data_IF_239413050062
#
_entry.id   IF_239413050062
#
_cell.length_a   1.000
_cell.length_b   1.000
_cell.length_c   1.000
_cell.angle_alpha   90.00
_cell.angle_beta   90.00
_cell.angle_gamma   90.00
#
_symmetry.space_group_name_H-M   'P 1'
#
loop_
_entity.id
_entity.type
_entity.pdbx_description
1 polymer ?
#
# COMPACT_ATOMS: atom_id res chain seq x y z
N UNK A 1 -16.88 3.82 -4.66
CA UNK A 1 -16.29 3.26 -3.64
C UNK A 1 -17.93 3.17 -2.42
N UNK A 2 -17.16 1.93 -1.97
CA UNK A 2 -18.52 1.07 -0.37
C UNK A 2 -17.88 2.05 0.81
N UNK A 3 -18.80 1.95 1.81
CA UNK A 3 -18.24 2.57 3.26
C UNK A 3 -17.23 1.61 4.03
N UNK A 4 -17.74 0.24 4.24
CA UNK A 4 -16.71 -0.78 3.94
C UNK A 4 -15.66 -1.20 3.27
N UNK A 5 -15.32 -0.60 2.35
CA UNK A 5 -14.36 -0.76 1.16
C UNK A 5 -13.50 0.30 1.65
N UNK A 6 -13.88 1.48 2.05
CA UNK A 6 -12.64 2.80 2.79
C UNK A 6 -12.36 2.43 3.89
N UNK A 7 -13.43 1.61 5.07
CA UNK A 7 -13.23 1.13 6.28
C UNK A 7 -11.93 0.44 6.29
N UNK A 8 -11.60 -0.67 4.99
CA UNK A 8 -10.44 -1.98 5.39
C UNK A 8 -9.77 -0.88 4.69
N UNK A 9 -9.50 -0.67 3.84
CA UNK A 9 -8.56 0.03 3.61
C UNK A 9 -7.97 0.98 4.07
N UNK A 10 -8.94 2.02 5.11
CA UNK A 10 -8.16 2.76 6.09
C UNK A 10 -7.55 2.17 7.07
N UNK A 11 -8.15 0.81 8.21
CA UNK A 11 -8.14 0.50 8.57
C UNK A 11 -6.26 -0.49 8.69
N UNK A 12 -6.30 -1.33 7.37
CA UNK A 12 -5.38 -1.77 6.64
C UNK A 12 -4.10 -1.17 7.54
N UNK A 13 -3.96 0.48 7.66
CA UNK A 13 -2.37 1.36 8.16
C UNK A 13 -3.20 1.92 9.50
N UNK A 14 -4.15 1.97 9.65
CA UNK A 14 -4.41 2.94 11.15
C UNK A 14 -5.84 2.34 11.98
N UNK A 15 -5.40 0.86 12.86
CA UNK A 15 -6.46 0.51 13.49
C UNK A 15 -7.23 1.28 14.13
N UNK A 16 -6.82 1.93 14.93
CA UNK A 16 -7.53 3.01 15.12
C UNK A 16 -8.80 3.28 14.98
N UNK A 17 -9.25 3.71 13.79
CA UNK A 17 -10.67 3.33 13.23
C UNK A 17 -11.32 2.50 13.19
N UNK A 18 -13.20 2.60 13.23
CA UNK A 18 -13.98 1.37 13.31
C UNK A 18 -15.06 1.69 12.68
N UNK A 19 -15.43 3.18 12.16
CA UNK A 19 -16.07 3.24 11.06
C UNK A 19 -16.15 4.35 9.97
N UNK A 20 -16.43 4.36 8.59
CA UNK A 20 -16.44 5.29 7.98
C UNK A 20 -17.77 5.87 6.89
N UNK A 21 -17.89 6.73 7.01
CA UNK A 21 -19.22 7.54 5.61
C UNK A 21 -18.75 8.10 5.34
N UNK A 22 -18.73 7.87 3.97
CA UNK A 22 -18.64 8.44 2.39
C UNK A 22 -19.19 9.31 2.32
N UNK A 23 -19.22 10.85 2.36
CA UNK A 23 -20.03 11.78 2.63
C UNK A 23 -20.09 12.74 1.10
N UNK A 24 -18.97 12.15 0.25
CA UNK A 24 -18.84 12.90 -0.98
C UNK A 24 -17.83 12.12 -1.73
N UNK A 25 -18.39 11.41 -3.04
CA UNK A 25 -17.71 11.11 -4.02
C UNK A 25 -17.24 11.76 -5.28
N UNK A 26 -16.29 11.73 -5.80
CA UNK A 26 -16.19 12.26 -7.29
C UNK A 26 -15.19 11.63 -8.05
N UNK A 27 -15.38 11.85 -9.61
CA UNK A 27 -14.19 10.90 -10.50
C UNK A 27 -13.49 12.43 -10.93
N UNK A 28 -12.34 12.90 -10.57
CA UNK A 28 -11.99 14.39 -11.89
C UNK A 28 -11.14 13.85 -12.42
N UNK A 29 -10.83 12.44 -12.96
CA UNK A 29 -10.36 11.73 -14.22
C UNK A 29 -10.27 10.07 -13.85
N UNK A 30 -10.24 9.78 -15.44
CA UNK A 30 -10.68 8.68 -15.31
C UNK A 30 -9.33 7.71 -14.60
N UNK A 31 -10.46 6.45 -13.70
CA UNK A 31 -9.28 6.01 -12.92
C UNK A 31 -8.78 6.56 -11.67
N UNK A 32 -9.35 7.71 -11.30
CA UNK A 32 -9.38 8.23 -10.06
C UNK A 32 -10.17 8.58 -9.44
N UNK A 33 -10.48 8.11 -8.23
CA UNK A 33 -12.07 8.15 -6.73
C UNK A 33 -11.49 9.05 -6.02
N UNK A 34 -12.08 10.62 -5.84
CA UNK A 34 -11.80 11.18 -4.48
C UNK A 34 -12.84 11.03 -3.35
N UNK A 35 -12.94 10.43 -2.38
CA UNK A 35 -13.97 10.85 -1.09
C UNK A 35 -13.25 11.85 -0.69
N UNK A 36 -14.41 12.18 0.42
CA UNK A 36 -14.40 12.61 1.43
C UNK A 36 -15.39 12.36 2.28
N UNK A 37 -14.79 11.20 3.47
CA UNK A 37 -15.53 10.62 4.15
C UNK A 37 -15.13 11.00 6.38
N UNK A 38 -16.48 10.64 6.93
CA UNK A 38 -16.45 10.58 8.35
C UNK A 38 -15.64 9.44 8.49
N UNK A 39 -14.57 9.46 9.54
CA UNK A 39 -14.29 8.51 10.16
C UNK A 39 -14.40 8.85 11.87
N UNK A 40 -14.36 7.22 12.42
CA UNK A 40 -14.45 7.52 14.10
C UNK A 40 -13.57 6.42 14.52
N UNK A 41 -12.79 7.39 15.52
CA UNK A 41 -11.62 6.39 16.15
C UNK A 41 -11.82 6.12 17.47
N UNK A 42 -11.22 5.22 18.13
CA UNK A 42 -11.46 4.92 19.45
C UNK A 42 -9.38 4.93 20.24
N UNK A 43 -9.46 5.47 21.22
CA UNK A 43 -10.29 5.54 22.56
C UNK A 43 -11.36 6.79 22.36
N UNK A 44 -12.13 6.47 22.74
CA UNK A 44 -13.66 7.41 21.92
C UNK A 44 -13.88 8.12 20.90
N UNK A 45 -15.02 8.57 20.51
CA UNK A 45 -16.00 8.39 19.11
C UNK A 45 -15.07 10.05 18.50
N UNK A 46 -14.17 10.47 18.64
CA UNK A 46 -13.47 11.35 17.85
C UNK A 46 -13.96 10.97 16.25
N UNK A 47 -14.71 12.32 15.52
CA UNK A 47 -15.00 12.67 14.46
C UNK A 47 -14.15 13.18 13.73
N UNK A 48 -13.07 12.46 12.45
CA UNK A 48 -12.58 12.95 11.46
C UNK A 48 -12.72 12.83 10.48
N UNK A 49 -13.40 14.26 9.72
CA UNK A 49 -13.32 14.54 8.34
C UNK A 49 -12.28 14.41 6.98
N UNK A 50 -12.46 13.37 6.26
CA UNK A 50 -11.00 13.12 5.71
C UNK A 50 -10.98 13.06 4.36
N UNK A 51 -10.52 13.95 3.13
CA UNK A 51 -10.45 13.68 2.14
C UNK A 51 -9.15 12.39 2.00
N UNK A 52 -10.00 11.57 0.60
CA UNK A 52 -8.68 11.01 0.11
C UNK A 52 -8.51 10.71 -1.37
N UNK A 53 -7.37 10.48 -1.75
CA UNK A 53 -7.61 10.36 -3.51
C UNK A 53 -6.67 8.79 -3.48
N UNK A 54 -7.80 8.57 -4.00
CA UNK A 54 -7.78 6.59 -4.64
C UNK A 54 -7.62 6.32 -5.96
N UNK A 55 -6.50 5.81 -6.67
CA UNK A 55 -6.77 5.70 -8.02
C UNK A 55 -6.91 4.16 -7.67
N UNK A 56 -8.15 3.84 -8.57
CA UNK A 56 -9.24 2.42 -8.93
C UNK A 56 -8.63 1.66 -8.69
N UNK A 57 -7.26 1.07 -9.38
CA UNK A 57 -6.90 -0.05 -9.73
C UNK A 57 -5.55 -0.29 -8.75
N UNK A 58 -5.78 0.72 -7.56
CA UNK A 58 -4.33 0.09 -6.64
C UNK A 58 -4.95 0.36 -5.12
N UNK A 59 -3.94 -0.34 -4.61
CA UNK A 59 -4.18 -0.87 -3.25
C UNK A 59 -4.02 0.61 -2.28
N UNK A 60 -3.12 1.28 -2.55
CA UNK A 60 -3.04 2.28 -1.83
C UNK A 60 -3.72 3.34 -2.03
N UNK A 61 -3.66 4.49 -1.37
CA UNK A 61 -4.43 5.49 -1.79
C UNK A 61 -3.45 7.09 -0.86
N UNK A 62 -3.75 8.22 -1.39
CA UNK A 62 -3.02 9.58 -0.54
C UNK A 62 -3.88 9.49 0.60
N UNK A 63 -3.37 9.85 1.80
CA UNK A 63 -4.10 10.39 2.55
C UNK A 63 -3.01 11.66 2.96
N UNK A 64 -4.12 12.42 3.78
CA UNK A 64 -3.69 13.69 4.13
C UNK A 64 -2.70 13.73 5.27
N UNK A 65 -1.33 14.76 5.39
CA UNK A 65 -0.39 14.34 6.02
C UNK A 65 -0.69 14.84 7.12
N UNK A 66 -1.13 16.17 7.69
CA UNK A 66 -2.19 15.87 9.05
C UNK A 66 -3.93 16.12 8.55
N UNK A 67 -4.22 14.74 8.89
CA UNK A 67 -5.35 14.60 8.63
C UNK A 67 -6.35 14.34 10.29
N UNK A 68 -5.35 15.53 11.54
CA UNK A 68 -6.31 15.47 12.64
C UNK A 68 -6.85 16.69 12.41
N UNK A 69 -6.53 17.71 11.24
CA UNK A 69 -6.78 19.04 11.37
C UNK A 69 -7.43 19.60 10.01
N UNK A 70 -8.64 19.82 10.19
CA UNK A 70 -8.56 20.23 8.59
C UNK A 70 -9.96 21.29 8.88
N UNK A 71 -10.08 22.15 7.43
CA UNK A 71 -10.86 23.37 7.37
C UNK A 71 -11.77 22.79 6.66
N UNK A 72 -12.78 22.10 7.65
CA UNK A 72 -13.90 21.54 6.77
C UNK A 72 -14.87 22.64 5.92
N UNK A 73 -14.77 23.60 5.99
CA UNK A 73 -15.63 24.96 5.18
C UNK A 73 -14.68 25.13 3.77
N UNK A 74 -13.67 24.72 4.19
CA UNK A 74 -12.77 24.77 2.88
C UNK A 74 -12.50 23.57 1.75
N UNK A 75 -13.20 22.88 2.53
CA UNK A 75 -13.17 21.34 1.63
C UNK A 75 -14.79 21.43 1.30
N UNK A 76 -15.86 22.35 1.67
CA UNK A 76 -16.88 21.85 1.01
C UNK A 76 -17.00 23.19 -0.36
N UNK A 77 -15.90 24.22 -0.01
CA UNK A 77 -16.18 25.42 -0.99
C UNK A 77 -15.79 24.75 -2.47
N UNK A 78 -14.79 24.56 -2.48
CA UNK A 78 -13.79 24.15 -3.34
C UNK A 78 -12.80 23.02 -3.27
N UNK A 79 -13.36 21.26 -3.71
CA UNK A 79 -12.58 20.26 -2.58
C UNK A 79 -11.43 20.14 -4.28
N UNK A 80 -11.54 20.54 -5.32
CA UNK A 80 -10.55 20.63 -6.13
C UNK A 80 -9.39 21.58 -5.66
N UNK A 81 -9.73 22.74 -5.42
CA UNK A 81 -8.47 23.79 -4.97
C UNK A 81 -8.11 23.26 -3.63
N UNK A 82 -8.70 22.15 -2.57
CA UNK A 82 -8.28 22.04 -1.53
C UNK A 82 -7.50 20.74 -1.31
N UNK A 83 -7.91 19.70 -2.54
CA UNK A 83 -6.30 18.66 -2.78
C UNK A 83 -5.35 18.95 -3.19
N UNK A 84 -5.37 20.18 -4.00
CA UNK A 84 -4.21 20.58 -4.88
C UNK A 84 -2.93 21.49 -3.44
N UNK A 85 -3.60 21.96 -2.60
CA UNK A 85 -3.17 22.59 -1.01
C UNK A 85 -2.92 21.68 -0.60
N UNK A 86 -3.46 20.30 -0.09
CA UNK A 86 -3.12 19.60 1.02
C UNK A 86 -1.53 18.92 0.60
N UNK A 87 -1.06 18.70 2.09
CA UNK A 87 0.41 17.64 2.06
C UNK A 87 -0.07 16.30 1.41
N UNK A 88 0.43 15.73 0.78
CA UNK A 88 -0.19 14.33 0.98
C UNK A 88 1.11 13.10 1.42
N UNK A 89 0.46 11.69 1.77
CA UNK A 89 1.22 11.30 1.90
C UNK A 89 0.54 9.58 1.25
N UNK A 90 1.11 8.48 1.37
CA UNK A 90 0.74 7.28 0.89
C UNK A 90 0.56 6.47 2.30
N UNK A 91 -1.10 6.06 2.17
CA UNK A 91 -1.51 5.08 3.35
C UNK A 91 -0.70 5.26 4.61
N UNK A 92 -1.06 6.35 4.80
CA UNK A 92 -0.97 6.83 6.51
C UNK A 92 1.32 6.81 6.71
N UNK A 93 1.82 6.73 5.38
CA UNK A 93 2.88 6.53 5.91
C UNK A 93 3.91 7.62 5.75
N UNK A 94 4.76 8.01 6.27
CA UNK A 94 5.84 9.05 5.83
C UNK A 94 6.48 9.34 4.33
N UNK A 95 6.13 8.33 3.59
CA UNK A 95 5.86 8.27 2.04
C UNK A 95 4.95 9.74 1.25
N UNK A 96 5.99 10.68 0.99
CA UNK A 96 5.01 12.23 0.30
C UNK A 96 3.90 11.39 -1.09
N UNK A 97 3.32 11.93 -1.24
CA UNK A 97 2.20 11.83 -2.39
C UNK A 97 2.08 13.07 -3.04
N UNK A 98 2.37 13.02 -4.00
CA UNK A 98 2.01 14.56 -5.06
C UNK A 98 0.86 14.30 -6.14
N UNK A 99 -0.11 14.97 -5.92
CA UNK A 99 -0.81 15.55 -6.92
C UNK A 99 -0.02 16.70 -7.69
N UNK A 100 -0.29 15.96 -9.28
CA UNK A 100 -0.19 17.12 -10.54
C UNK A 100 -1.31 17.36 -11.63
N UNK A 101 -1.58 17.82 -12.16
CA UNK A 101 -2.60 18.30 -12.57
C UNK A 101 -4.00 17.32 -11.84
N UNK A 102 -4.41 17.36 -11.00
CA UNK A 102 -5.30 16.31 -10.32
C UNK A 102 -5.27 14.71 -10.26
N UNK A 103 -3.83 14.77 -10.75
CA UNK A 103 -3.38 12.73 -11.20
C UNK A 103 -3.11 13.03 -9.56
N UNK A 104 -2.81 11.79 -9.11
CA UNK A 104 -1.42 11.08 -7.95
C UNK A 104 -0.37 10.68 -8.70
N UNK A 105 0.34 10.96 -8.07
CA UNK A 105 2.18 11.20 -8.49
C UNK A 105 2.51 9.98 -7.38
N UNK A 106 3.37 9.27 -7.68
CA UNK A 106 4.33 8.70 -6.33
C UNK A 106 5.71 9.20 -6.89
N UNK A 107 6.64 9.83 -5.56
CA UNK A 107 7.79 10.21 -5.91
C UNK A 107 8.86 9.56 -6.21
N UNK A 108 8.61 8.29 -6.76
CA UNK A 108 9.46 7.14 -7.43
C UNK A 108 8.34 6.52 -8.34
N UNK A 109 8.19 6.82 -9.81
CA UNK A 109 7.58 5.85 -10.88
C UNK A 109 7.74 4.46 -10.98
N UNK A 110 7.44 3.82 -9.83
CA UNK A 110 7.20 1.79 -10.01
C UNK A 110 5.58 2.02 -9.42
N UNK A 111 4.65 1.85 -10.22
CA UNK A 111 3.59 1.49 -9.63
C UNK A 111 3.59 0.53 -8.45
N UNK A 112 2.53 0.97 -7.50
CA UNK A 112 2.95 -0.16 -6.29
C UNK A 112 2.05 -1.68 -6.52
N UNK A 113 1.32 -1.77 -7.60
CA UNK A 113 0.66 -3.33 -7.74
C UNK A 113 1.81 -3.89 -8.63
N UNK A 114 2.70 -2.89 -9.50
CA UNK A 114 4.03 -3.84 -10.39
C UNK A 114 4.65 -4.32 -8.99
N UNK A 115 4.93 -3.83 -8.30
CA UNK A 115 5.50 -4.20 -6.94
C UNK A 115 5.22 -5.25 -6.20
N UNK A 116 3.95 -4.83 -5.87
CA UNK A 116 3.54 -6.01 -5.19
C UNK A 116 3.42 -7.05 -5.91
N UNK A 117 2.78 -7.48 -7.07
CA UNK A 117 2.50 -8.75 -7.98
C UNK A 117 4.21 -9.05 -8.43
N UNK A 118 5.03 -8.12 -8.51
CA UNK A 118 6.56 -8.34 -8.80
C UNK A 118 6.82 -9.26 -7.25
N UNK A 119 6.76 -8.85 -6.36
CA UNK A 119 7.10 -9.52 -5.25
C UNK A 119 6.78 -10.26 -4.75
N UNK A 120 5.13 -10.68 -5.12
CA UNK A 120 4.31 -11.96 -4.95
C UNK A 120 4.69 -12.58 -5.88
N UNK A 121 5.36 -12.61 -6.97
CA UNK A 121 5.37 -14.02 -8.20
C UNK A 121 6.61 -14.47 -7.99
N UNK A 122 7.48 -13.29 -7.61
CA UNK A 122 9.11 -13.63 -6.88
C UNK A 122 9.07 -14.65 -5.65
N UNK A 123 7.87 -14.30 -4.80
CA UNK A 123 7.60 -15.31 -3.98
C UNK A 123 7.46 -16.50 -4.13
N UNK A 124 6.40 -16.15 -4.76
CA UNK A 124 6.08 -17.71 -5.56
C UNK A 124 6.81 -18.58 -6.32
N UNK A 125 8.05 -18.21 -7.30
CA UNK A 125 9.43 -18.46 -7.69
C UNK A 125 10.27 -18.89 -6.59
N UNK A 126 10.60 -18.23 -5.63
CA UNK A 126 11.50 -18.50 -4.61
C UNK A 126 10.92 -19.68 -4.07
N UNK A 127 9.69 -20.08 -3.88
CA UNK A 127 8.73 -21.06 -3.42
C UNK A 127 8.98 -22.28 -3.99
N UNK A 128 8.26 -22.35 -5.79
CA UNK A 128 8.59 -23.22 -6.15
C UNK A 128 9.97 -24.02 -6.41
N UNK A 129 10.90 -23.06 -6.88
CA UNK A 129 12.18 -23.27 -6.70
C UNK A 129 13.03 -24.34 -4.89
N UNK A 130 12.38 -23.87 -4.00
CA UNK A 130 12.59 -24.82 -2.55
C UNK A 130 11.80 -25.80 -2.50
N UNK A 131 11.16 -25.88 -3.13
CA UNK A 131 10.27 -27.42 -2.86
C UNK A 131 10.21 -28.37 -3.59
N UNK A 132 11.09 -28.20 -5.55
CA UNK A 132 11.37 -28.87 -6.27
C UNK A 132 13.31 -29.43 -5.92
N UNK A 133 13.98 -28.48 -4.84
CA UNK A 133 14.59 -29.28 -4.13
C UNK A 133 14.25 -30.33 -2.59
N UNK A 134 12.89 -30.00 -2.68
CA UNK A 134 12.86 -30.86 -1.73
C UNK A 134 12.67 -30.09 -0.38
N UNK A 135 12.99 -28.67 -0.19
CA UNK A 135 13.29 -28.24 1.39
C UNK A 135 12.31 -27.98 1.46
N UNK A 136 12.83 -27.87 3.23
CA UNK A 136 11.61 -26.77 4.20
C UNK A 136 12.01 -25.87 4.37
N UNK A 137 11.58 -24.62 4.34
CA UNK A 137 11.51 -23.45 5.17
C UNK A 137 12.94 -23.18 6.22
N UNK A 138 12.75 -24.30 6.80
CA UNK A 138 13.54 -24.23 8.08
C UNK A 138 15.38 -24.61 7.20
N UNK A 139 14.69 -25.47 6.75
CA UNK A 139 16.44 -25.89 5.94
C UNK A 139 17.18 -24.89 4.91
N UNK A 140 15.85 -23.76 3.80
CA UNK A 140 16.02 -22.88 3.36
C UNK A 140 16.76 -21.89 4.55
N UNK A 141 16.39 -21.49 5.39
CA UNK A 141 16.72 -21.03 6.77
C UNK A 141 18.59 -21.15 7.01
N UNK A 142 18.45 -22.54 7.26
CA UNK A 142 20.22 -22.82 7.82
C UNK A 142 21.29 -22.82 6.39
N UNK A 143 20.41 -22.82 5.74
CA UNK A 143 21.33 -22.65 3.81
C UNK A 143 21.71 -21.38 3.82
N UNK A 144 21.01 -20.36 3.59
CA UNK A 144 20.65 -19.09 3.22
C UNK A 144 21.42 -18.26 4.59
N UNK A 145 20.91 -18.63 5.79
CA UNK A 145 21.30 -17.55 6.85
C UNK A 145 19.99 -16.58 7.10
N UNK A 146 19.05 -16.88 6.25
CA UNK A 146 17.69 -16.08 6.59
C UNK A 146 16.70 -16.48 6.89
N UNK A 147 16.27 -16.09 8.44
CA UNK A 147 15.24 -16.58 9.11
C UNK A 147 14.26 -17.09 8.65
N UNK A 148 13.53 -17.37 8.73
CA UNK A 148 12.33 -18.53 8.99
C UNK A 148 11.13 -17.94 8.67
N UNK A 149 10.91 -17.08 9.69
CA UNK A 149 10.23 -16.14 9.40
C UNK A 149 9.41 -14.95 8.58
N UNK A 150 11.20 -14.40 8.20
CA UNK A 150 11.30 -13.70 7.21
C UNK A 150 10.93 -14.21 5.79
N UNK A 151 11.54 -15.45 5.79
CA UNK A 151 11.44 -16.36 4.50
C UNK A 151 10.15 -16.71 4.19
N UNK A 152 9.37 -16.73 5.08
CA UNK A 152 7.93 -17.33 4.86
C UNK A 152 7.13 -16.16 4.17
N UNK A 153 7.46 -14.79 4.84
CA UNK A 153 6.76 -13.44 4.37
C UNK A 153 7.31 -12.92 3.17
N UNK A 154 8.78 -13.43 2.91
CA UNK A 154 9.33 -13.33 1.25
C UNK A 154 8.48 -14.09 0.06
N UNK A 155 8.61 -15.51 0.25
CA UNK A 155 7.41 -16.42 -0.36
C UNK A 155 6.06 -16.48 -0.10
N UNK A 156 5.64 -15.35 0.60
CA UNK A 156 4.33 -14.87 0.38
C UNK A 156 3.87 -13.38 0.06
N UNK A 157 5.12 -12.64 -0.70
CA UNK A 157 4.96 -11.11 -1.04
C UNK A 157 5.00 -10.38 -0.45
N UNK A 158 4.87 -10.36 1.52
CA UNK A 158 4.91 -9.33 1.89
C UNK A 158 6.41 -9.12 2.88
N UNK A 159 6.90 -9.36 2.61
CA UNK A 159 8.78 -8.99 2.28
C UNK A 159 9.29 -8.11 1.66
N UNK A 160 10.37 -7.18 0.94
CA UNK A 160 10.92 -7.17 0.21
C UNK A 160 12.27 -7.65 0.46
N UNK A 161 12.53 -8.63 -0.22
CA UNK A 161 14.15 -9.04 -0.04
C UNK A 161 14.94 -8.25 -0.54
N UNK A 162 16.28 -8.06 0.40
CA UNK A 162 17.45 -6.98 -0.29
C UNK A 162 17.61 -7.54 -1.50
N UNK A 163 19.12 -6.64 -2.28
CA UNK A 163 19.80 -8.10 -3.19
C UNK A 163 20.56 -8.58 -2.57
N UNK A 164 21.44 -8.56 -1.89
CA UNK A 164 21.75 -9.87 -1.35
C UNK A 164 21.30 -10.63 -0.57
N UNK A 165 20.06 -10.59 -0.40
CA UNK A 165 19.23 -11.82 0.15
C UNK A 165 18.69 -12.41 -1.21
N UNK A 166 18.34 -12.02 -2.11
CA UNK A 166 18.35 -12.59 -3.66
C UNK A 166 19.27 -13.35 -4.06
N UNK A 167 20.71 -12.89 -3.74
CA UNK A 167 21.75 -13.82 -4.37
C UNK A 167 21.67 -14.85 -3.38
N UNK A 168 21.85 -14.83 -2.36
CA UNK A 168 21.91 -15.85 -1.43
C UNK A 168 21.03 -16.92 -1.59
N UNK A 169 19.68 -16.21 -2.01
CA UNK A 169 18.43 -17.42 -2.47
C UNK A 169 18.87 -18.11 -3.32
N UNK A 170 19.23 -17.48 -4.61
CA UNK A 170 19.54 -17.57 -6.29
C UNK A 170 20.59 -19.01 -6.01
N UNK A 171 21.68 -18.63 -5.00
CA UNK A 171 22.83 -19.37 -5.14
C UNK A 171 21.89 -20.78 -4.14
N UNK A 172 21.64 -20.93 -3.22
CA UNK A 172 21.22 -21.65 -2.46
C UNK A 172 19.97 -22.74 -3.24
N UNK A 173 19.59 -21.77 -4.08
CA UNK A 173 18.32 -22.73 -4.84
C UNK A 173 18.70 -22.89 -6.13
N UNK A 174 20.28 -22.87 -6.83
CA UNK A 174 21.00 -22.84 -7.79
C UNK A 174 19.23 -22.37 -8.81
N UNK A 175 18.91 -21.31 -9.18
CA UNK A 175 18.08 -21.21 -9.49
C UNK A 175 18.56 -19.43 -10.27
N UNK A 176 17.96 -18.90 -11.06
CA UNK A 176 17.80 -17.36 -11.55
C UNK A 176 16.40 -16.83 -11.55
N UNK A 177 16.40 -15.62 -10.12
CA UNK A 177 15.09 -15.10 -10.46
C UNK A 177 14.60 -13.67 -11.54
N UNK A 178 13.73 -14.23 -12.43
CA UNK A 178 13.31 -12.78 -13.32
C UNK A 178 12.68 -11.75 -12.44
N UNK A 179 12.74 -10.81 -12.47
CA UNK A 179 11.90 -9.57 -12.34
C UNK A 179 11.39 -8.43 -13.74
N UNK A 180 10.38 -9.29 -13.24
CA UNK A 180 9.04 -8.64 -14.70
C UNK A 180 9.31 -9.52 -15.94
N UNK A 181 8.03 -10.12 -15.59
CA UNK A 181 7.49 -11.33 -16.82
C UNK A 181 6.19 -11.13 -16.63
N UNK A 182 4.97 -9.99 -16.54
CA UNK A 182 3.84 -10.07 -16.59
C UNK A 182 3.42 -9.94 -17.80
#
# INVERSE_FOLDING_TARGET
MTDEELLNRVTSFDGSFFSAHIALEEHPEPGITTVVAWLYSDPGPQLTIVPFVIPDDEEWMFTPRDWQSFDVLALGKDLGAYIQATEWRVNNTDTPGFIVNGLPRLLNDAPVPLKIVARKKLGEDIKAARLAKGLTLKDLDALTGIPYSRLSRIEGGRDNPTFDGLVRLAVALDTTFVIGGY
#
